data_IF_381060540286
#
_entry.id   IF_381060540286
#
_cell.length_a   1.000
_cell.length_b   1.000
_cell.length_c   1.000
_cell.angle_alpha   90.00
_cell.angle_beta   90.00
_cell.angle_gamma   90.00
#
_symmetry.space_group_name_H-M   'P 1'
#
loop_
_entity.id
_entity.type
_entity.pdbx_description
1 polymer ?
#
# COMPACT_ATOMS: atom_id res chain seq x y z
N UNK A 1 -18.43 7.37 -26.20
CA UNK A 1 -17.10 7.76 -24.44
C UNK A 1 -16.57 9.29 -24.96
N UNK A 2 -16.78 9.90 -23.61
CA UNK A 2 -16.13 11.22 -23.63
C UNK A 2 -14.64 10.65 -23.19
N UNK A 3 -13.60 11.70 -24.07
CA UNK A 3 -12.08 11.42 -24.34
C UNK A 3 -11.49 12.80 -22.79
N UNK A 4 -12.47 13.10 -22.30
CA UNK A 4 -12.02 14.19 -21.47
C UNK A 4 -12.93 13.66 -20.17
N UNK A 5 -12.01 13.67 -18.86
CA UNK A 5 -12.50 13.52 -17.23
C UNK A 5 -12.37 14.95 -16.47
N UNK A 6 -13.26 15.64 -15.89
CA UNK A 6 -13.26 16.70 -15.40
C UNK A 6 -12.94 16.52 -13.42
N UNK A 7 -11.56 16.83 -13.44
CA UNK A 7 -10.98 16.73 -12.12
C UNK A 7 -12.20 16.90 -10.59
N UNK A 8 -12.75 17.53 -11.25
CA UNK A 8 -14.04 17.35 -9.87
C UNK A 8 -14.88 15.66 -9.72
N UNK A 9 -14.94 14.82 -10.55
CA UNK A 9 -15.64 13.69 -11.29
C UNK A 9 -14.24 12.56 -11.29
N UNK A 10 -13.65 12.79 -10.38
CA UNK A 10 -13.05 11.40 -10.31
C UNK A 10 -12.94 10.66 -9.18
N UNK A 11 -12.85 9.76 -9.12
CA UNK A 11 -13.33 8.33 -7.91
C UNK A 11 -12.20 8.99 -6.92
N UNK A 12 -12.81 8.99 -5.37
CA UNK A 12 -12.23 8.82 -4.45
C UNK A 12 -10.84 8.80 -3.66
N UNK A 13 -10.91 7.49 -4.49
CA UNK A 13 -9.50 6.70 -4.84
C UNK A 13 -8.57 7.34 -5.01
N UNK A 14 -8.67 7.92 -6.30
CA UNK A 14 -7.22 8.75 -6.72
C UNK A 14 -6.65 9.92 -5.90
N UNK A 15 -5.37 9.79 -5.68
CA UNK A 15 -4.71 10.86 -5.01
C UNK A 15 -4.45 11.78 -5.99
N UNK A 16 -5.75 12.97 -6.29
CA UNK A 16 -5.63 14.21 -6.87
C UNK A 16 -6.56 15.15 -6.12
N UNK A 17 -5.84 16.22 -5.96
CA UNK A 17 -6.53 17.62 -5.32
C UNK A 17 -7.66 17.87 -6.82
N UNK A 18 -9.00 17.84 -6.07
CA UNK A 18 -10.00 18.22 -7.20
C UNK A 18 -10.54 19.51 -7.52
N UNK A 19 -9.65 20.13 -6.72
CA UNK A 19 -10.02 21.85 -6.89
C UNK A 19 -9.06 23.08 -7.84
N UNK A 20 -7.65 22.36 -8.42
CA UNK A 20 -6.82 23.11 -8.71
C UNK A 20 -6.68 23.04 -9.98
N UNK A 21 -7.19 21.76 -10.79
CA UNK A 21 -7.24 22.00 -12.29
C UNK A 21 -8.60 21.52 -12.80
N UNK A 22 -9.40 22.20 -13.55
CA UNK A 22 -10.79 21.72 -14.49
C UNK A 22 -10.42 19.95 -14.77
N UNK A 23 -9.45 19.84 -15.47
CA UNK A 23 -9.52 18.84 -16.38
C UNK A 23 -8.77 17.28 -15.87
N UNK A 24 -8.82 15.90 -15.62
CA UNK A 24 -7.81 15.23 -15.38
C UNK A 24 -7.72 14.48 -16.36
N UNK A 25 -6.28 13.66 -16.49
CA UNK A 25 -6.55 12.32 -17.52
C UNK A 25 -7.33 11.09 -17.30
N UNK A 26 -8.19 10.65 -18.03
CA UNK A 26 -9.45 9.69 -18.07
C UNK A 26 -8.43 8.36 -17.79
N UNK A 27 -8.68 7.27 -16.98
CA UNK A 27 -8.70 6.37 -17.08
C UNK A 27 -8.41 5.56 -18.04
N UNK A 28 -7.60 4.67 -18.59
CA UNK A 28 -7.74 3.83 -19.87
C UNK A 28 -8.34 2.39 -19.52
N UNK A 29 -8.55 1.81 -20.88
CA UNK A 29 -8.88 0.16 -20.54
C UNK A 29 -8.33 -0.34 -20.23
N UNK A 30 -8.23 -0.77 -19.03
CA UNK A 30 -7.00 -2.10 -17.98
C UNK A 30 -7.36 -2.95 -17.29
N UNK A 31 -6.57 -3.56 -16.46
CA UNK A 31 -6.81 -4.26 -15.14
C UNK A 31 -7.58 -3.37 -14.06
N UNK A 32 -7.75 -2.49 -13.82
CA UNK A 32 -8.33 -2.11 -12.95
C UNK A 32 -9.42 -0.76 -13.19
N UNK A 33 -9.62 -0.99 -14.28
CA UNK A 33 -10.98 -0.18 -15.08
C UNK A 33 -10.94 1.35 -14.98
N UNK A 34 -12.43 2.19 -14.67
CA UNK A 34 -12.17 3.04 -13.91
C UNK A 34 -11.93 3.85 -12.55
N UNK A 35 -11.84 2.47 -11.85
CA UNK A 35 -11.57 2.48 -9.87
C UNK A 35 -9.62 2.92 -10.11
N UNK A 36 -8.79 2.11 -11.03
CA UNK A 36 -7.24 2.41 -11.17
C UNK A 36 -6.60 4.15 -11.59
N UNK A 37 -6.19 4.10 -10.91
CA UNK A 37 -5.07 5.51 -11.20
C UNK A 37 -4.74 5.47 -12.74
N UNK A 38 -4.34 6.32 -13.66
CA UNK A 38 -3.80 6.72 -14.51
C UNK A 38 -1.82 6.74 -13.86
N UNK A 39 -1.04 5.71 -14.51
CA UNK A 39 0.08 6.47 -14.61
C UNK A 39 0.65 7.48 -14.30
N UNK A 40 0.39 8.12 -15.35
CA UNK A 40 0.24 10.09 -15.32
C UNK A 40 0.04 10.49 -14.17
N UNK A 41 -0.95 10.50 -13.48
CA UNK A 41 -1.28 10.83 -12.13
C UNK A 41 0.05 10.57 -11.31
N UNK A 42 -0.25 8.92 -11.50
CA UNK A 42 1.36 8.73 -10.39
C UNK A 42 2.54 9.32 -10.43
N UNK A 43 3.15 9.40 -11.80
CA UNK A 43 4.52 10.10 -12.03
C UNK A 43 3.99 11.70 -11.54
N UNK A 44 3.23 12.46 -11.86
CA UNK A 44 3.10 13.87 -11.83
C UNK A 44 2.63 14.71 -10.51
N UNK A 45 1.44 14.16 -10.49
CA UNK A 45 0.82 14.35 -9.24
C UNK A 45 1.37 14.11 -7.64
N UNK A 46 1.92 12.93 -7.93
CA UNK A 46 2.38 11.76 -6.51
C UNK A 46 3.76 11.90 -6.37
N UNK A 47 4.49 11.44 -7.08
CA UNK A 47 6.37 11.32 -7.51
C UNK A 47 6.55 12.59 -7.51
N UNK A 48 6.18 13.40 -8.76
CA UNK A 48 6.77 14.63 -9.31
C UNK A 48 7.84 14.20 -10.43
N UNK A 49 7.94 13.73 -10.96
CA UNK A 49 9.08 12.82 -11.78
C UNK A 49 9.08 13.56 -12.91
N UNK A 50 7.40 13.84 -13.53
CA UNK A 50 7.23 14.45 -14.65
C UNK A 50 6.46 15.75 -14.49
N UNK A 51 6.60 16.56 -15.34
CA UNK A 51 5.86 17.97 -14.96
C UNK A 51 4.24 17.91 -16.53
N UNK A 52 4.95 17.35 -17.37
CA UNK A 52 3.98 17.44 -18.48
C UNK A 52 3.65 15.81 -19.01
N UNK A 53 2.72 15.34 -19.67
CA UNK A 53 2.03 14.33 -20.20
C UNK A 53 2.94 14.01 -21.49
N UNK A 54 3.98 14.84 -21.82
CA UNK A 54 4.63 14.93 -23.04
C UNK A 54 6.20 14.08 -22.42
N UNK A 55 6.42 14.33 -20.97
CA UNK A 55 7.44 13.99 -20.44
C UNK A 55 7.17 12.45 -19.61
N UNK A 56 6.10 12.20 -19.47
CA UNK A 56 5.51 10.77 -19.05
C UNK A 56 5.50 10.18 -19.96
N UNK A 57 5.31 10.24 -21.22
CA UNK A 57 5.41 9.60 -22.43
C UNK A 57 6.47 9.27 -23.19
N UNK A 58 7.62 10.36 -23.00
CA UNK A 58 9.24 9.92 -23.23
C UNK A 58 9.61 8.96 -22.65
N UNK A 59 9.59 8.75 -21.34
CA UNK A 59 9.42 8.15 -20.24
C UNK A 59 9.47 6.80 -20.20
N UNK A 60 8.17 6.28 -20.71
CA UNK A 60 7.71 5.29 -20.48
C UNK A 60 8.22 4.89 -21.80
N UNK A 61 8.04 5.74 -23.24
CA UNK A 61 9.00 4.69 -24.35
C UNK A 61 10.24 4.37 -24.18
N UNK A 62 10.89 4.93 -23.01
CA UNK A 62 12.32 4.38 -22.95
C UNK A 62 12.32 3.25 -22.28
N UNK A 63 11.68 2.20 -21.60
CA UNK A 63 11.00 1.55 -20.72
C UNK A 63 11.68 1.59 -19.87
N UNK A 64 11.55 2.51 -19.59
CA UNK A 64 12.13 2.93 -17.89
C UNK A 64 11.46 2.45 -16.53
N UNK A 65 10.21 2.48 -17.04
CA UNK A 65 9.02 2.34 -16.04
C UNK A 65 8.59 0.80 -16.63
N UNK A 66 8.41 0.23 -15.26
CA UNK A 66 7.64 -1.32 -15.39
C UNK A 66 6.39 -1.12 -14.36
N UNK A 67 5.76 -1.79 -14.64
CA UNK A 67 4.14 -2.51 -13.91
C UNK A 67 4.00 -3.56 -13.96
N UNK A 68 4.31 -4.11 -12.78
CA UNK A 68 4.13 -6.06 -12.71
C UNK A 68 5.46 -6.52 -13.85
N UNK A 69 6.88 -5.88 -13.57
CA UNK A 69 7.54 -6.73 -14.80
C UNK A 69 7.07 -5.87 -16.10
N UNK A 70 6.42 -5.30 -16.28
CA UNK A 70 6.06 -5.62 -17.89
C UNK A 70 6.26 -3.82 -18.22
N UNK A 71 6.91 -3.82 -19.43
CA UNK A 71 7.33 -2.28 -19.86
C UNK A 71 5.91 -2.06 -20.42
N UNK A 72 5.58 -0.78 -20.24
CA UNK A 72 4.31 0.31 -20.51
C UNK A 72 4.20 1.08 -21.32
N UNK A 73 3.46 1.69 -22.56
CA UNK A 73 4.01 2.63 -23.18
C UNK A 73 2.46 3.63 -23.23
N UNK A 74 1.61 3.67 -22.69
CA UNK A 74 0.45 4.33 -22.50
C UNK A 74 0.47 4.60 -20.82
N UNK A 75 0.47 5.83 -20.95
CA UNK A 75 0.46 6.95 -20.16
C UNK A 75 -0.98 6.55 -19.28
N UNK A 76 -2.28 6.40 -19.88
CA UNK A 76 -3.11 5.90 -19.06
C UNK A 76 -3.69 4.36 -18.39
N UNK A 77 -2.92 3.93 -18.77
CA UNK A 77 -2.86 2.78 -18.03
C UNK A 77 -3.06 3.16 -16.75
N UNK A 78 -4.62 2.23 -16.27
CA UNK A 78 -4.99 2.25 -14.78
C UNK A 78 -4.02 1.47 -13.72
N UNK A 79 -3.52 1.86 -13.17
CA UNK A 79 -3.07 1.30 -11.67
C UNK A 79 -3.68 1.40 -10.48
N UNK A 80 -3.87 -0.01 -10.09
CA UNK A 80 -4.57 -0.22 -8.56
C UNK A 80 -4.08 -0.85 -7.85
N UNK A 81 -4.80 -1.57 -6.80
CA UNK A 81 -4.15 -1.73 -5.65
C UNK A 81 -3.13 -3.21 -5.98
N UNK A 82 -2.28 -3.47 -4.72
CA UNK A 82 -0.82 -4.86 -5.58
C UNK A 82 -0.33 -4.15 -6.51
N UNK A 83 -0.68 -3.14 -7.20
CA UNK A 83 0.16 -3.30 -8.63
C UNK A 83 1.44 -2.52 -8.02
N UNK A 84 2.89 -3.38 -8.84
CA UNK A 84 4.39 -2.51 -8.58
C UNK A 84 4.76 -1.95 -9.89
N UNK A 85 5.45 -0.85 -9.24
CA UNK A 85 5.87 0.06 -10.42
C UNK A 85 7.26 0.09 -9.89
N UNK A 86 7.88 -0.57 -10.56
CA UNK A 86 9.41 -0.47 -10.83
C UNK A 86 10.42 0.81 -11.80
N UNK A 87 11.07 1.56 -11.29
CA UNK A 87 11.64 2.50 -11.97
C UNK A 87 13.16 2.05 -12.41
N UNK A 88 13.20 1.45 -13.18
CA UNK A 88 14.65 0.56 -13.44
C UNK A 88 16.05 1.30 -13.37
N UNK A 89 15.75 2.46 -14.18
CA UNK A 89 17.28 3.20 -13.80
C UNK A 89 17.35 4.29 -12.53
N UNK A 90 16.58 3.91 -11.48
CA UNK A 90 16.71 4.99 -10.45
C UNK A 90 16.79 3.37 -9.17
N UNK A 91 16.64 2.38 -9.49
CA UNK A 91 16.07 1.51 -8.57
C UNK A 91 15.08 1.50 -7.49
N UNK A 92 14.69 2.07 -7.18
CA UNK A 92 12.99 2.29 -7.26
C UNK A 92 11.56 1.73 -7.28
N UNK A 93 11.12 0.97 -6.43
CA UNK A 93 10.35 -0.07 -6.16
C UNK A 93 9.28 0.86 -5.81
N UNK A 94 8.24 0.52 -6.22
CA UNK A 94 6.95 1.01 -4.98
C UNK A 94 5.40 0.39 -5.25
N UNK A 95 4.58 -0.32 -4.29
CA UNK A 95 3.86 -0.84 -4.28
C UNK A 95 2.39 -0.10 -3.99
N UNK A 96 1.28 -0.12 -4.81
CA UNK A 96 0.42 0.72 -4.75
C UNK A 96 -0.62 0.22 -3.29
N UNK A 97 -1.10 0.46 -2.58
CA UNK A 97 -1.87 0.28 -1.22
C UNK A 97 -2.80 1.53 -0.97
N UNK A 98 -3.92 1.11 -0.48
CA UNK A 98 -4.80 1.60 0.52
C UNK A 98 -4.23 2.36 1.55
N UNK A 99 -4.54 4.00 1.13
CA UNK A 99 -3.90 4.74 2.32
C UNK A 99 -5.21 4.63 3.03
N UNK A 100 -5.30 5.62 4.65
CA UNK A 100 -6.64 5.58 5.56
C UNK A 100 -7.46 6.46 4.35
N UNK A 101 -8.31 6.18 4.71
CA UNK A 101 -9.41 7.15 4.04
C UNK A 101 -9.44 6.47 2.33
N UNK A 102 -8.94 5.42 1.91
CA UNK A 102 -8.69 4.74 0.79
C UNK A 102 -8.60 5.71 -0.22
N UNK A 103 -7.49 6.33 -0.39
CA UNK A 103 -6.59 6.71 -1.36
C UNK A 103 -5.95 5.92 -1.72
N UNK A 104 -5.47 5.69 -2.80
CA UNK A 104 -4.03 4.92 -3.22
C UNK A 104 -3.21 5.97 -3.08
N UNK A 105 -1.94 5.02 -2.43
CA UNK A 105 -0.96 5.52 -1.75
C UNK A 105 0.40 4.46 -2.36
N UNK A 106 1.16 5.22 -2.31
CA UNK A 106 2.56 4.39 -3.09
C UNK A 106 3.86 4.32 -1.88
N UNK A 107 3.78 2.56 -1.68
CA UNK A 107 4.80 2.22 -0.25
C UNK A 107 6.15 2.13 -0.96
N UNK A 108 7.05 2.34 -0.65
CA UNK A 108 8.45 2.08 -1.11
C UNK A 108 8.50 0.09 -0.44
N UNK A 109 8.78 -0.64 -1.49
CA UNK A 109 9.41 -2.09 -0.85
C UNK A 109 10.56 -2.07 -1.70
N UNK A 110 11.32 -3.18 -1.66
CA UNK A 110 12.61 -3.94 -1.76
C UNK A 110 12.35 -4.29 -3.36
N UNK A 111 13.46 -4.38 -3.74
CA UNK A 111 13.62 -5.03 -5.08
C UNK A 111 13.17 -6.77 -5.34
N UNK A 112 13.40 -7.71 -4.05
CA UNK A 112 13.20 -8.76 -3.92
C UNK A 112 11.41 -8.67 -3.85
N UNK A 113 11.01 -7.65 -2.97
CA UNK A 113 9.80 -7.83 -2.73
C UNK A 113 9.06 -7.07 -3.76
N UNK A 114 9.40 -6.87 -4.96
CA UNK A 114 9.04 -6.08 -6.34
C UNK A 114 9.17 -7.13 -7.05
N UNK A 115 9.38 -8.45 -7.08
CA UNK A 115 9.52 -9.83 -7.69
C UNK A 115 8.24 -10.68 -8.27
N UNK A 116 7.18 -10.17 -6.96
CA UNK A 116 6.73 -10.76 -6.51
C UNK A 116 5.58 -9.97 -6.30
N UNK A 117 3.73 -9.89 -6.45
CA UNK A 117 2.06 -9.41 -5.95
C UNK A 117 1.23 -10.22 -5.68
N UNK A 118 0.44 -9.58 -5.05
CA UNK A 118 -0.61 -10.17 -4.40
C UNK A 118 -2.07 -9.48 -5.07
N UNK A 119 -2.35 -11.55 -5.17
CA UNK A 119 -3.60 -11.41 -6.25
C UNK A 119 -4.93 -11.33 -5.35
N UNK A 120 -5.92 -11.07 -5.37
CA UNK A 120 -7.25 -11.63 -4.47
C UNK A 120 -7.62 -12.72 -5.95
N UNK A 121 -8.32 -13.63 -5.53
CA UNK A 121 -9.27 -14.21 -6.64
C UNK A 121 -10.76 -14.28 -6.46
N UNK A 122 -10.93 -13.16 -7.53
CA UNK A 122 -12.55 -13.00 -7.77
C UNK A 122 -13.15 -14.03 -8.79
N UNK A 123 -12.34 -15.11 -9.12
CA UNK A 123 -13.54 -16.19 -10.01
C UNK A 123 -12.72 -17.14 -10.56
N UNK A 124 -13.33 -18.35 -10.17
CA UNK A 124 -12.54 -19.51 -10.28
C UNK A 124 -13.67 -20.29 -11.35
N UNK A 125 -13.27 -20.93 -12.47
CA UNK A 125 -14.04 -21.35 -13.35
C UNK A 125 -13.17 -22.95 -13.98
N UNK A 126 -14.13 -23.88 -14.19
CA UNK A 126 -13.45 -25.01 -15.25
C UNK A 126 -13.85 -24.71 -16.73
N UNK A 127 -12.72 -24.55 -17.46
CA UNK A 127 -12.73 -23.93 -18.72
C UNK A 127 -12.26 -25.05 -19.78
N UNK A 128 -12.83 -25.28 -20.80
CA UNK A 128 -12.61 -25.87 -21.65
C UNK A 128 -11.28 -26.88 -21.79
N UNK A 129 -11.47 -27.63 -21.73
CA UNK A 129 -10.21 -28.85 -21.99
C UNK A 129 -9.83 -29.59 -20.39
N UNK A 130 -10.78 -29.14 -19.00
CA UNK A 130 -10.94 -29.52 -17.64
C UNK A 130 -10.01 -29.56 -16.77
N UNK A 131 -9.18 -28.21 -17.35
CA UNK A 131 -7.95 -27.18 -16.30
C UNK A 131 -9.25 -26.11 -15.64
N UNK A 132 -9.07 -25.73 -14.70
CA UNK A 132 -9.26 -24.41 -13.73
C UNK A 132 -8.61 -23.37 -14.48
N UNK A 133 -9.66 -21.90 -14.08
CA UNK A 133 -9.00 -20.59 -14.44
C UNK A 133 -8.95 -19.88 -13.17
N UNK A 134 -8.27 -19.37 -12.59
CA UNK A 134 -8.15 -18.44 -11.08
C UNK A 134 -8.28 -16.88 -12.04
N UNK A 135 -9.49 -16.10 -12.07
CA UNK A 135 -9.10 -15.19 -11.93
C UNK A 135 -9.11 -13.97 -11.07
N UNK A 136 -7.96 -13.03 -11.52
CA UNK A 136 -7.54 -12.46 -10.43
C UNK A 136 -8.13 -10.94 -10.60
N UNK A 137 -8.18 -9.94 -9.21
CA UNK A 137 -8.89 -8.65 -9.14
C UNK A 137 -7.65 -7.94 -10.11
N UNK A 138 -7.23 -7.44 -10.75
CA UNK A 138 -5.98 -6.62 -11.70
C UNK A 138 -6.66 -7.82 -12.83
N UNK A 139 -7.17 -8.73 -13.30
CA UNK A 139 -8.13 -9.29 -14.81
C UNK A 139 -6.98 -10.71 -14.97
N UNK A 140 -5.62 -10.87 -14.12
CA UNK A 140 -4.77 -11.64 -14.97
C UNK A 140 -5.46 -13.25 -14.12
N UNK A 141 -5.42 -14.19 -15.19
CA UNK A 141 -5.64 -14.90 -15.70
C UNK A 141 -4.15 -16.14 -15.23
N UNK A 142 -4.85 -17.08 -14.39
CA UNK A 142 -3.81 -18.28 -14.07
C UNK A 142 -4.16 -19.33 -14.41
N UNK A 143 -3.63 -20.89 -14.70
CA UNK A 143 -4.74 -21.78 -15.28
C UNK A 143 -4.16 -22.74 -14.64
N UNK A 144 -4.83 -23.74 -13.37
CA UNK A 144 -4.40 -25.08 -12.45
C UNK A 144 -5.24 -26.17 -13.05
N UNK A 145 -4.34 -27.22 -13.24
CA UNK A 145 -4.76 -28.16 -13.47
C UNK A 145 -5.86 -28.93 -12.45
N UNK A 146 -5.42 -29.17 -11.27
CA UNK A 146 -6.52 -28.85 -9.88
C UNK A 146 -6.57 -27.51 -9.09
N UNK A 147 -7.36 -27.49 -8.38
CA UNK A 147 -8.09 -26.21 -7.94
C UNK A 147 -8.50 -26.86 -6.74
N UNK A 148 -8.47 -27.38 -6.25
CA UNK A 148 -8.96 -28.25 -4.71
C UNK A 148 -8.58 -27.02 -3.45
N UNK A 149 -7.49 -26.69 -3.96
CA UNK A 149 -6.92 -25.77 -2.87
C UNK A 149 -7.19 -24.62 -2.64
N UNK A 150 -7.85 -23.96 -3.99
CA UNK A 150 -7.89 -22.72 -4.38
C UNK A 150 -9.68 -21.98 -4.24
N UNK A 151 -10.20 -21.04 -3.31
CA UNK A 151 -11.29 -20.66 -2.95
C UNK A 151 -11.27 -19.22 -3.77
N UNK A 152 -12.65 -18.64 -3.79
CA UNK A 152 -12.89 -17.13 -4.35
C UNK A 152 -12.24 -16.63 -2.94
N UNK A 153 -12.15 -15.18 -2.66
CA UNK A 153 -11.86 -14.42 -1.84
C UNK A 153 -10.28 -14.96 -0.92
N UNK A 154 -9.86 -16.35 -1.57
CA UNK A 154 -8.29 -16.29 -1.10
C UNK A 154 -7.49 -15.23 -1.66
N UNK A 155 -6.41 -14.69 -1.33
CA UNK A 155 -5.36 -14.31 -2.03
C UNK A 155 -4.02 -15.04 -2.67
N UNK A 156 -3.51 -14.46 -3.39
CA UNK A 156 -2.11 -15.46 -4.31
C UNK A 156 -1.26 -14.38 -4.08
N UNK A 157 -0.18 -14.53 -3.66
CA UNK A 157 1.19 -14.37 -4.35
C UNK A 157 2.12 -14.74 -5.53
N UNK A 158 1.82 -13.41 -6.49
CA UNK A 158 2.10 -14.74 -7.99
C UNK A 158 3.74 -13.69 -8.47
N UNK A 159 4.37 -14.45 -8.90
CA UNK A 159 5.67 -14.02 -9.59
C UNK A 159 5.40 -13.04 -10.87
N UNK A 160 5.84 -11.95 -11.15
CA UNK A 160 5.85 -11.30 -11.89
C UNK A 160 6.81 -11.64 -13.53
N UNK A 161 6.93 -12.12 -13.40
CA UNK A 161 7.90 -13.12 -14.88
C UNK A 161 7.15 -14.17 -15.70
N UNK A 162 7.11 -15.34 -14.44
CA UNK A 162 6.14 -16.59 -15.05
C UNK A 162 4.85 -16.85 -14.37
N UNK A 163 3.88 -15.98 -13.64
CA UNK A 163 3.08 -16.01 -13.33
C UNK A 163 2.55 -17.18 -12.09
N UNK A 164 4.09 -18.09 -11.47
CA UNK A 164 3.07 -18.86 -10.50
C UNK A 164 2.95 -18.49 -9.52
N UNK A 165 2.29 -19.35 -8.75
CA UNK A 165 1.76 -19.13 -7.67
C UNK A 165 2.94 -19.57 -6.53
N UNK A 166 3.50 -18.36 -5.60
CA UNK A 166 4.58 -18.45 -4.81
C UNK A 166 4.12 -18.54 -3.77
N UNK A 167 3.31 -18.18 -3.18
CA UNK A 167 1.86 -18.57 -1.75
C UNK A 167 1.06 -18.15 -1.78
N UNK A 168 0.02 -19.07 -0.90
CA UNK A 168 -1.61 -19.20 -1.09
C UNK A 168 -2.00 -18.48 0.35
N UNK A 169 -3.00 -17.41 0.99
CA UNK A 169 -3.63 -17.14 1.58
C UNK A 169 -5.05 -17.98 2.01
N UNK A 170 -5.32 -18.31 2.65
CA UNK A 170 -6.88 -18.80 2.97
C UNK A 170 -7.64 -17.72 3.28
N UNK A 171 -8.76 -17.42 2.71
CA UNK A 171 -9.60 -16.43 3.50
C UNK A 171 -10.58 -17.29 4.51
N UNK A 172 -9.88 -17.00 5.72
CA UNK A 172 -11.01 -17.36 6.78
C UNK A 172 -10.42 -16.98 7.88
N UNK A 173 -11.92 -17.28 9.19
CA UNK A 173 -11.25 -17.05 10.54
C UNK A 173 -9.83 -16.77 11.12
N UNK A 174 -9.78 -16.29 11.56
CA UNK A 174 -8.27 -15.46 12.01
C UNK A 174 -6.83 -15.26 11.25
N UNK A 175 -7.87 -14.89 9.80
CA UNK A 175 -6.86 -14.59 8.95
C UNK A 175 -6.83 -12.82 8.62
N UNK A 176 -5.10 -12.61 9.08
CA UNK A 176 -4.60 -10.87 8.04
C UNK A 176 -5.19 -11.01 7.22
N UNK A 177 -6.33 -9.71 7.33
CA UNK A 177 -7.11 -8.44 6.10
C UNK A 177 -7.07 -7.35 6.02
N UNK A 178 -6.56 -6.82 4.95
CA UNK A 178 -6.63 -5.20 4.66
C UNK A 178 -8.50 -4.68 4.16
N UNK A 179 -8.83 -3.90 4.57
CA UNK A 179 -10.10 -3.19 3.93
C UNK A 179 -9.69 -2.45 2.60
N UNK A 180 -9.78 -2.72 1.35
CA UNK A 180 -9.64 -2.17 0.33
C UNK A 180 -10.05 -1.02 -0.25
N UNK A 181 -11.75 -1.08 0.08
CA UNK A 181 -12.76 0.19 0.16
C UNK A 181 -13.42 0.34 1.45
N UNK A 182 -14.43 1.45 1.44
CA UNK A 182 -15.06 1.51 2.34
C UNK A 182 -14.60 2.58 3.04
N UNK A 183 -15.87 2.92 4.16
CA UNK A 183 -15.23 3.89 5.66
C UNK A 183 -13.60 3.23 6.26
N UNK A 184 -13.61 2.14 6.30
CA UNK A 184 -12.35 1.27 6.63
C UNK A 184 -11.04 1.03 5.70
N UNK A 185 -11.06 1.65 4.84
CA UNK A 185 -10.33 1.33 3.46
C UNK A 185 -8.70 1.84 4.19
N UNK A 186 -7.97 1.03 3.99
CA UNK A 186 -6.61 1.16 4.32
C UNK A 186 -6.15 -0.03 5.98
N UNK A 187 -7.19 0.24 6.53
CA UNK A 187 -7.49 -0.44 7.76
C UNK A 187 -7.24 -2.03 8.09
N UNK A 188 -6.14 -2.68 8.38
CA UNK A 188 -5.68 -4.11 8.78
C UNK A 188 -5.92 -4.37 10.33
N UNK A 189 -6.43 -5.40 10.10
CA UNK A 189 -6.98 -6.27 10.86
C UNK A 189 -6.92 -8.39 11.12
N UNK A 190 -7.22 -8.76 12.02
CA UNK A 190 -7.50 -10.07 12.18
C UNK A 190 -8.87 -10.33 11.59
N UNK A 191 -9.75 -11.13 10.96
CA UNK A 191 -10.95 -11.62 10.65
C UNK A 191 -11.08 -12.31 12.13
N UNK A 192 -12.48 -12.04 12.64
CA UNK A 192 -13.03 -12.66 13.93
C UNK A 192 -13.99 -13.48 13.91
N UNK A 193 -15.04 -12.95 12.60
CA UNK A 193 -16.08 -13.63 12.19
C UNK A 193 -16.60 -13.64 10.65
N UNK A 194 -17.30 -13.88 10.37
CA UNK A 194 -17.60 -14.00 8.91
C UNK A 194 -19.25 -14.26 8.86
N UNK A 195 -19.92 -13.17 8.85
CA UNK A 195 -21.58 -13.43 8.91
C UNK A 195 -21.95 -13.86 7.23
N UNK A 196 -22.43 -14.51 7.59
CA UNK A 196 -22.79 -15.41 5.61
C UNK A 196 -24.25 -14.93 5.46
N UNK A 197 -24.71 -14.11 5.25
CA UNK A 197 -25.94 -13.37 4.54
C UNK A 197 -27.00 -14.49 3.45
N UNK A 198 -27.53 -14.88 4.26
CA UNK A 198 -28.58 -15.82 3.39
C UNK A 198 -29.72 -14.79 2.05
N UNK A 199 -28.98 -14.78 1.05
CA UNK A 199 -29.55 -14.03 -0.05
C UNK A 199 -28.74 -13.42 -1.06
N UNK A 200 -29.35 -12.19 -1.26
CA UNK A 200 -28.62 -11.26 -2.38
C UNK A 200 -27.55 -10.38 -1.72
N UNK A 201 -27.96 -10.21 -0.50
CA UNK A 201 -27.09 -9.03 0.40
C UNK A 201 -25.48 -9.70 0.57
N UNK A 202 -24.38 -8.61 0.50
CA UNK A 202 -23.57 -9.06 0.57
C UNK A 202 -22.88 -9.76 2.39
N UNK A 203 -21.92 -10.38 2.34
CA UNK A 203 -21.50 -10.85 3.57
C UNK A 203 -20.94 -9.92 4.35
N UNK A 204 -20.73 -10.31 5.72
CA UNK A 204 -20.04 -9.01 6.52
C UNK A 204 -18.97 -9.78 7.05
N UNK A 205 -18.00 -8.84 7.34
CA UNK A 205 -16.87 -8.88 8.39
C UNK A 205 -16.61 -8.57 8.75
N UNK A 206 -16.26 -9.12 10.00
CA UNK A 206 -15.33 -8.24 11.40
C UNK A 206 -14.20 -9.00 11.88
N UNK A 207 -13.61 -8.11 11.86
CA UNK A 207 -12.04 -7.88 12.23
C UNK A 207 -11.51 -6.89 12.68
N UNK A 208 -10.74 -7.55 13.84
CA UNK A 208 -10.12 -6.41 15.38
C UNK A 208 -8.90 -6.03 14.50
N UNK A 209 -8.48 -5.00 15.67
CA UNK A 209 -6.95 -3.97 15.74
C UNK A 209 -6.93 -3.76 16.76
N UNK A 210 -5.83 -3.35 16.49
CA UNK A 210 -5.50 -2.35 17.67
C UNK A 210 -6.44 -1.08 18.15
N UNK A 211 -7.20 -0.62 17.12
CA UNK A 211 -8.00 0.73 17.01
C UNK A 211 -9.11 0.45 17.41
N UNK A 212 -9.72 -0.97 17.99
CA UNK A 212 -10.81 -1.58 18.43
C UNK A 212 -11.92 -2.20 17.21
N UNK A 213 -11.49 -2.50 16.11
CA UNK A 213 -11.76 -3.07 14.99
C UNK A 213 -12.58 -3.02 14.16
N UNK A 214 -13.09 -3.06 12.63
CA UNK A 214 -13.59 -2.87 11.82
C UNK A 214 -14.76 -3.58 11.13
N UNK A 215 -16.26 -3.59 11.08
CA UNK A 215 -16.64 -4.43 10.32
C UNK A 215 -17.06 -3.67 8.40
N UNK A 216 -16.87 -4.36 7.78
CA UNK A 216 -16.96 -4.19 6.41
C UNK A 216 -17.62 -5.12 5.41
N UNK A 217 -18.11 -5.11 4.11
CA UNK A 217 -18.04 -6.06 3.45
C UNK A 217 -16.99 -7.11 2.79
N UNK A 218 -17.40 -8.67 2.95
CA UNK A 218 -16.12 -9.56 2.15
C UNK A 218 -15.83 -9.01 0.72
N UNK A 219 -16.13 -8.19 -0.11
CA UNK A 219 -15.90 -7.95 -1.35
C UNK A 219 -14.30 -6.81 -1.10
N UNK A 220 -14.49 -6.18 -0.03
CA UNK A 220 -13.44 -4.96 0.21
C UNK A 220 -12.50 -5.84 0.95
N UNK A 221 -12.69 -7.28 1.38
CA UNK A 221 -11.30 -7.65 2.63
C UNK A 221 -10.58 -8.13 1.45
N UNK A 222 -8.99 -8.12 1.90
CA UNK A 222 -8.16 -8.55 0.86
C UNK A 222 -7.49 -9.50 2.10
N UNK A 223 -7.20 -10.79 1.48
CA UNK A 223 -6.13 -11.48 2.59
C UNK A 223 -4.88 -11.17 2.50
N UNK A 224 -3.88 -10.71 3.29
CA UNK A 224 -2.75 -10.06 3.34
C UNK A 224 -1.91 -11.25 4.16
N UNK A 225 -0.35 -10.82 4.48
CA UNK A 225 0.55 -11.79 4.71
C UNK A 225 1.18 -10.45 6.02
N UNK A 226 1.58 -10.38 6.93
CA UNK A 226 2.28 -9.70 7.77
C UNK A 226 3.64 -8.95 7.07
N UNK A 227 4.39 -9.35 5.90
CA UNK A 227 5.21 -8.79 4.90
C UNK A 227 4.59 -7.55 4.02
N UNK A 228 3.56 -7.56 4.33
CA UNK A 228 2.63 -6.20 3.65
C UNK A 228 2.36 -5.52 4.76
N UNK A 229 2.10 -5.50 5.99
CA UNK A 229 1.77 -4.24 7.19
C UNK A 229 3.00 -3.58 7.16
N UNK A 230 3.26 -2.17 6.81
CA UNK A 230 3.43 -1.11 7.28
C UNK A 230 4.74 -0.69 8.37
N UNK A 231 4.50 -1.83 9.01
CA UNK A 231 5.27 -1.74 10.84
C UNK A 231 6.72 -1.92 10.40
N UNK A 232 7.11 -0.41 10.86
CA UNK A 232 8.25 -0.14 10.70
C UNK A 232 9.10 -0.66 11.91
N UNK A 233 9.22 -1.63 11.94
CA UNK A 233 9.93 -2.28 13.71
C UNK A 233 9.59 -4.18 13.39
N UNK A 234 11.22 -4.18 12.99
CA UNK A 234 11.88 -5.76 13.12
C UNK A 234 11.30 -6.86 12.01
N UNK A 235 12.29 -6.43 10.80
CA UNK A 235 12.98 -7.45 10.41
C UNK A 235 13.48 -8.76 11.58
N UNK A 236 12.67 -9.78 12.42
CA UNK A 236 13.44 -10.96 12.75
C UNK A 236 14.09 -11.70 11.53
N UNK A 237 14.93 -11.91 11.11
CA UNK A 237 15.69 -13.16 10.30
C UNK A 237 15.45 -14.51 11.00
N UNK A 238 14.53 -15.24 10.98
CA UNK A 238 14.77 -16.58 11.00
C UNK A 238 15.73 -17.21 10.26
N UNK A 239 16.68 -16.97 10.95
CA UNK A 239 18.03 -17.63 10.45
C UNK A 239 18.25 -19.12 11.41
N UNK A 240 17.90 -20.24 10.52
CA UNK A 240 18.17 -21.61 11.20
C UNK A 240 19.65 -21.39 11.88
N UNK A 241 19.36 -21.90 13.46
CA UNK A 241 20.18 -22.41 14.24
C UNK A 241 19.77 -23.88 14.48
N UNK A 242 20.32 -25.09 13.57
CA UNK A 242 20.49 -26.09 14.47
C UNK A 242 21.50 -26.52 14.82
N UNK A 243 21.86 -26.54 16.33
CA UNK A 243 22.63 -27.75 17.10
C UNK A 243 22.62 -27.61 17.88
N UNK A 244 22.80 -29.08 18.21
CA UNK A 244 22.91 -30.24 19.30
C UNK A 244 23.08 -30.04 21.31
N UNK A 245 23.05 -30.69 21.52
CA UNK A 245 23.02 -31.07 22.79
C UNK A 245 23.76 -30.28 23.79
N UNK A 246 23.94 -30.13 24.61
CA UNK A 246 24.51 -31.20 26.34
C UNK A 246 24.19 -30.59 27.59
N UNK A 247 23.28 -31.14 28.32
CA UNK A 247 23.46 -31.57 29.72
C UNK A 247 23.22 -30.52 31.07
N UNK A 248 22.55 -30.46 32.02
CA UNK A 248 22.84 -30.70 33.59
C UNK A 248 22.97 -29.25 34.44
N UNK A 249 22.05 -28.67 34.74
CA UNK A 249 22.34 -28.81 36.32
C UNK A 249 21.53 -27.83 37.15
N UNK A 250 20.78 -28.29 38.07
CA UNK A 250 20.22 -27.50 39.58
C UNK A 250 21.13 -26.30 40.15
N UNK A 251 19.99 -25.24 39.99
CA UNK A 251 19.98 -24.85 41.98
C UNK A 251 18.87 -23.68 41.89
N UNK A 252 18.03 -23.87 42.64
CA UNK A 252 17.42 -23.38 43.86
C UNK A 252 17.49 -21.40 43.98
N UNK A 253 16.08 -21.18 44.07
CA UNK A 253 15.55 -20.42 45.40
C UNK A 253 16.32 -18.87 45.56
N UNK A 254 15.60 -17.46 45.09
CA UNK A 254 15.14 -16.84 46.42
C UNK A 254 14.37 -15.65 45.92
N UNK A 255 13.65 -15.31 46.68
CA UNK A 255 12.62 -14.37 46.39
C UNK A 255 13.15 -12.70 46.60
N UNK A 256 12.37 -11.31 46.67
CA UNK A 256 12.66 -10.28 46.93
C UNK A 256 13.48 -9.56 48.48
N UNK A 257 14.06 -8.35 47.93
CA UNK A 257 13.29 -7.43 48.24
C UNK A 257 14.24 -5.82 48.41
N UNK A 258 13.43 -4.98 48.87
CA UNK A 258 13.70 -3.31 48.27
C UNK A 258 14.33 -3.26 49.52
N UNK A 259 15.41 -1.71 49.54
CA UNK A 259 15.10 -0.58 50.78
C UNK A 259 16.23 -0.05 49.99
N UNK A 260 16.14 1.05 49.63
CA UNK A 260 16.67 2.89 49.94
C UNK A 260 17.57 2.85 50.92
N UNK A 261 17.90 4.32 50.01
CA UNK A 261 19.03 5.75 50.66
C UNK A 261 20.53 5.03 51.13
N UNK A 262 21.13 5.79 51.10
CA UNK A 262 21.33 7.45 51.32
C UNK A 262 22.44 7.89 50.78
N UNK A 263 22.25 9.60 50.30
CA UNK A 263 23.03 10.46 50.74
C UNK A 263 24.76 10.54 49.85
N UNK A 264 24.67 12.28 49.60
CA UNK A 264 25.68 12.99 49.73
C UNK A 264 25.77 13.65 48.29
N UNK A 265 26.67 14.67 48.03
CA UNK A 265 25.78 16.10 48.29
C UNK A 265 26.86 17.35 47.57
N UNK A 266 26.42 18.80 47.26
CA UNK A 266 27.00 19.54 46.76
C UNK A 266 26.80 20.09 45.38
N UNK A 267 26.79 21.01 44.78
CA UNK A 267 27.27 22.65 45.11
C UNK A 267 27.29 23.35 43.65
N UNK A 268 26.80 24.24 43.54
CA UNK A 268 25.58 25.67 44.07
C UNK A 268 25.70 26.10 42.53
N UNK A 269 24.64 26.99 42.89
CA UNK A 269 24.84 28.96 42.36
C UNK A 269 25.08 28.90 40.85
N UNK A 270 24.20 29.97 40.17
CA UNK A 270 23.33 30.68 40.52
C UNK A 270 22.37 31.76 39.47
N UNK A 271 21.30 32.15 39.27
CA UNK A 271 20.79 33.41 38.90
C UNK A 271 21.18 33.97 37.41
N UNK A 272 20.48 34.51 36.83
CA UNK A 272 18.79 34.93 36.89
C UNK A 272 18.58 35.75 35.04
N UNK A 273 18.18 35.39 34.22
CA UNK A 273 16.74 36.57 34.51
C UNK A 273 16.75 37.40 33.54
N UNK A 274 15.28 37.96 33.21
CA UNK A 274 15.21 39.41 32.59
C UNK A 274 15.82 39.76 31.34
N UNK A 275 14.55 39.74 30.43
CA UNK A 275 13.57 40.63 29.65
C UNK A 275 14.24 41.57 28.71
N UNK A 276 13.09 41.94 27.61
CA UNK A 276 12.79 42.99 27.13
C UNK A 276 13.13 43.43 25.81
N UNK A 277 12.63 43.19 24.71
CA UNK A 277 11.30 43.91 23.91
C UNK A 277 12.53 44.94 22.79
N UNK A 278 11.40 45.80 22.14
CA UNK A 278 11.23 45.56 20.39
C UNK A 278 11.89 46.50 19.55
N UNK A 279 11.63 46.53 18.06
CA UNK A 279 11.11 47.62 17.41
C UNK A 279 12.52 48.18 16.55
N UNK A 280 11.55 48.33 15.16
CA UNK A 280 11.92 49.29 14.19
C UNK A 280 13.21 48.66 13.12
N UNK A 281 12.84 49.29 12.13
CA UNK A 281 11.82 50.07 11.21
C UNK A 281 13.17 50.75 9.62
N UNK A 282 12.47 50.03 8.42
CA UNK A 282 12.03 50.53 7.79
C UNK A 282 13.13 51.46 6.28
N UNK A 283 12.28 51.58 5.50
CA UNK A 283 13.03 51.97 4.11
C UNK A 283 13.56 51.31 3.03
N UNK A 284 12.89 50.98 1.87
CA UNK A 284 12.33 52.00 1.09
C UNK A 284 13.58 52.39 0.08
N UNK A 285 13.34 51.80 -1.28
CA UNK A 285 13.25 53.17 -2.09
C UNK A 285 12.61 52.32 -3.60
N UNK A 286 11.53 52.68 -3.72
CA UNK A 286 10.28 52.42 -5.22
C UNK A 286 11.77 53.23 -6.22
N UNK A 287 11.65 52.80 -7.65
CA UNK A 287 10.42 53.57 -8.42
C UNK A 287 11.31 53.15 -9.93
N UNK A 288 10.70 53.35 -11.19
CA UNK A 288 9.29 53.62 -11.57
C UNK A 288 9.51 53.63 -13.33
N UNK A 289 8.36 52.80 -14.20
CA UNK A 289 8.24 53.87 -15.33
C UNK A 289 8.55 52.66 -16.02
N UNK A 290 7.54 52.16 -17.36
CA UNK A 290 7.06 52.75 -18.50
C UNK A 290 8.33 53.27 -19.75
N UNK A 291 7.93 52.54 -20.82
CA UNK A 291 6.99 52.91 -21.87
C UNK A 291 7.40 52.19 -22.83
N UNK A 292 6.38 52.28 -23.82
CA UNK A 292 6.56 51.93 -25.44
C UNK A 292 6.56 50.75 -26.48
N UNK A 293 5.45 50.84 -27.19
CA UNK A 293 4.68 50.25 -28.25
C UNK A 293 4.09 49.15 -28.08
#
# INVERSE_FOLDING_TARGET
>A
MSNHQKRLSVPNSWPVERKTETYTVKAGAGPHGEDGVPLLVLLRDVLGYVDSKKEARYALNQDSVLVNGDAISDERRPIGMFDIIAFTEREEYYRVFPDEGGRLALTPVDADAAGSRLGKIIRKEQVTGGAFQLTLHDGTNIRVDDASEYTPNDSLVIDNEDKSVVAHFVYEEGALVTAVDGQHAGDIGTVDEIVVTQGSGDNTVHATNDDGGFETIEDYVVVIDENFTDDDGDAVDEADDATDDDAEADADEAEADADEADADAGDADADADTTDEPADAEDDDETQEADEE
#
